data_IF_144415468194
#
_entry.id   IF_144415468194
#
_cell.length_a   1.000
_cell.length_b   1.000
_cell.length_c   1.000
_cell.angle_alpha   90.00
_cell.angle_beta   90.00
_cell.angle_gamma   90.00
#
_symmetry.space_group_name_H-M   'P 1'
#
loop_
_entity.id
_entity.type
_entity.pdbx_description
1 polymer ?
#
# COMPACT_ATOMS: atom_id res chain seq x y z
N UNK A 1 -9.67 2.19 28.36
CA UNK A 1 -9.54 3.64 28.60
C UNK A 1 -9.27 4.15 27.27
N UNK A 2 -9.67 5.23 27.00
CA UNK A 2 -9.59 5.95 25.64
C UNK A 2 -8.31 6.63 25.49
N UNK A 3 -7.20 5.91 25.05
CA UNK A 3 -5.90 7.25 25.31
C UNK A 3 -5.96 8.57 24.31
N UNK A 4 -5.56 9.10 25.04
CA UNK A 4 -5.37 10.75 24.70
C UNK A 4 -6.47 11.64 24.51
N UNK A 5 -7.77 10.69 25.18
CA UNK A 5 -8.99 11.29 25.82
C UNK A 5 -9.39 11.12 27.28
N UNK A 6 -8.98 11.06 28.44
CA UNK A 6 -8.48 10.65 29.47
C UNK A 6 -9.18 11.71 30.12
N UNK A 7 -8.96 13.24 29.99
CA UNK A 7 -9.79 14.30 30.50
C UNK A 7 -11.07 14.59 30.02
N UNK A 8 -10.85 14.44 29.07
CA UNK A 8 -12.38 14.53 28.24
C UNK A 8 -13.93 14.91 29.32
N UNK A 9 -14.61 15.01 28.75
CA UNK A 9 -16.07 14.87 29.45
C UNK A 9 -16.61 13.99 28.24
N UNK A 10 -17.68 13.09 28.69
CA UNK A 10 -18.15 12.55 28.05
C UNK A 10 -19.60 13.88 27.51
N UNK A 11 -20.30 13.76 26.20
CA UNK A 11 -21.50 14.30 25.51
C UNK A 11 -22.28 13.56 25.57
N UNK A 12 -23.43 13.95 25.29
CA UNK A 12 -24.92 13.40 24.71
C UNK A 12 -25.19 13.97 23.57
N UNK A 13 -24.88 12.58 22.76
CA UNK A 13 -25.56 12.40 20.83
C UNK A 13 -26.49 11.62 20.56
N UNK A 14 -27.59 12.20 20.12
CA UNK A 14 -28.86 11.30 20.05
C UNK A 14 -29.05 10.59 18.65
N UNK A 15 -29.07 9.53 18.48
CA UNK A 15 -29.16 8.84 17.28
C UNK A 15 -30.23 7.53 17.20
N UNK A 16 -30.50 7.37 16.09
CA UNK A 16 -31.84 6.55 16.24
C UNK A 16 -31.46 5.01 16.66
N UNK A 17 -32.35 4.47 17.12
CA UNK A 17 -32.69 2.91 17.89
C UNK A 17 -31.71 2.21 17.38
N UNK A 18 -32.10 2.07 15.87
CA UNK A 18 -31.27 0.83 15.08
C UNK A 18 -29.53 1.08 14.77
N UNK A 19 -29.80 2.88 13.87
CA UNK A 19 -28.35 2.83 14.18
C UNK A 19 -27.34 3.01 15.28
N UNK A 20 -28.01 3.25 16.37
CA UNK A 20 -27.38 3.22 17.60
C UNK A 20 -26.93 1.25 18.40
N UNK A 21 -27.75 0.68 17.60
CA UNK A 21 -27.68 -0.93 17.84
C UNK A 21 -26.24 -1.19 16.70
N UNK A 22 -26.84 -0.89 15.43
CA UNK A 22 -25.49 -1.42 14.49
C UNK A 22 -24.19 -0.85 14.71
N UNK A 23 -23.83 0.21 15.32
CA UNK A 23 -23.13 0.92 15.67
C UNK A 23 -22.02 0.22 16.98
N UNK A 24 -23.14 -0.21 17.96
CA UNK A 24 -22.77 -0.34 18.97
C UNK A 24 -22.22 -2.34 18.82
N UNK A 25 -22.45 -3.04 17.83
CA UNK A 25 -22.16 -3.72 17.26
C UNK A 25 -20.85 -3.88 16.52
N UNK A 26 -20.78 -2.87 15.28
CA UNK A 26 -19.49 -2.13 14.92
C UNK A 26 -18.33 -2.22 16.06
N UNK A 27 -18.99 -1.56 17.26
CA UNK A 27 -17.85 -0.73 18.21
C UNK A 27 -17.10 -2.48 18.93
N UNK A 28 -17.76 -3.40 19.35
CA UNK A 28 -17.43 -4.40 19.47
C UNK A 28 -16.66 -4.94 18.60
N UNK A 29 -16.78 -5.05 17.37
CA UNK A 29 -16.21 -6.12 16.48
C UNK A 29 -15.04 -5.56 16.31
N UNK A 30 -14.69 -3.82 16.75
CA UNK A 30 -13.02 -3.22 16.71
C UNK A 30 -12.59 -3.17 17.54
N UNK A 31 -13.14 -3.73 18.83
CA UNK A 31 -12.36 -3.92 20.12
C UNK A 31 -12.29 -2.75 20.67
N UNK A 32 -12.89 -1.27 19.98
CA UNK A 32 -12.51 -0.04 20.92
C UNK A 32 -13.72 0.32 21.14
N UNK A 33 -13.94 1.40 22.08
CA UNK A 33 -15.48 2.19 22.62
C UNK A 33 -15.78 2.86 22.05
N UNK A 34 -17.09 3.24 22.09
CA UNK A 34 -18.03 3.89 21.15
C UNK A 34 -17.45 5.50 20.28
N UNK A 35 -16.55 6.14 21.64
CA UNK A 35 -15.91 6.92 21.25
C UNK A 35 -14.58 7.19 20.46
N UNK A 36 -14.38 5.85 20.62
CA UNK A 36 -12.35 5.71 19.90
C UNK A 36 -13.04 5.12 18.54
N UNK A 37 -14.17 4.35 18.72
CA UNK A 37 -14.90 3.49 16.81
C UNK A 37 -15.27 4.74 16.21
N UNK A 38 -15.63 5.85 16.79
CA UNK A 38 -16.38 6.84 16.18
C UNK A 38 -15.58 7.68 15.65
N UNK A 39 -14.36 7.76 16.14
CA UNK A 39 -13.38 8.67 15.60
C UNK A 39 -12.27 7.76 14.90
N UNK A 40 -12.10 6.57 15.15
CA UNK A 40 -11.51 5.85 13.66
C UNK A 40 -12.16 5.66 12.32
N UNK A 41 -13.48 5.82 12.72
CA UNK A 41 -14.51 5.59 11.65
C UNK A 41 -13.77 7.32 10.49
N UNK A 42 -14.28 8.65 11.28
CA UNK A 42 -14.40 9.88 10.73
C UNK A 42 -12.60 9.78 10.15
N UNK A 43 -11.70 9.67 10.78
CA UNK A 43 -9.87 9.60 10.35
C UNK A 43 -10.30 8.96 9.42
N UNK A 44 -10.76 7.51 9.23
CA UNK A 44 -10.69 6.73 8.05
C UNK A 44 -10.94 7.62 6.71
N UNK A 45 -12.45 8.47 6.92
CA UNK A 45 -12.80 9.09 5.95
C UNK A 45 -11.59 10.38 5.29
N UNK A 46 -11.69 10.91 6.09
CA UNK A 46 -10.65 11.83 6.38
C UNK A 46 -9.15 11.43 5.01
N UNK A 47 -8.31 10.59 6.15
CA UNK A 47 -7.20 10.31 6.08
C UNK A 47 -7.37 9.55 4.38
N UNK A 48 -8.30 8.80 4.31
CA UNK A 48 -8.56 7.94 2.51
C UNK A 48 -9.49 8.93 1.44
N UNK A 49 -9.33 10.18 2.49
CA UNK A 49 -10.45 10.85 1.03
C UNK A 49 -11.57 10.34 0.78
N UNK A 50 -12.09 9.75 1.53
CA UNK A 50 -13.11 8.77 0.88
C UNK A 50 -14.72 9.70 1.26
N UNK A 51 -15.55 9.46 0.28
CA UNK A 51 -17.12 9.85 0.59
C UNK A 51 -18.05 8.70 1.15
N UNK A 52 -18.47 8.62 2.08
CA UNK A 52 -19.87 7.71 2.38
C UNK A 52 -20.68 7.86 1.69
N UNK A 53 -20.92 8.58 0.47
CA UNK A 53 -21.68 8.59 -0.66
C UNK A 53 -20.90 7.23 -1.68
N UNK A 54 -19.80 7.14 -2.15
CA UNK A 54 -18.82 7.04 -2.90
C UNK A 54 -18.67 5.22 -2.78
N UNK A 55 -19.61 4.82 -4.29
CA UNK A 55 -19.17 3.73 -4.14
C UNK A 55 -17.99 2.94 -4.74
N UNK A 56 -17.17 2.62 -3.32
CA UNK A 56 -16.48 2.04 -3.71
C UNK A 56 -17.31 -0.06 -3.89
N UNK A 57 -16.19 -0.03 -5.08
CA UNK A 57 -16.82 -2.07 -5.50
C UNK A 57 -16.48 -2.34 -4.34
N UNK A 58 -17.06 -3.66 -4.74
CA UNK A 58 -17.06 -4.72 -3.56
C UNK A 58 -15.97 -5.11 -2.97
N UNK A 59 -14.81 -4.46 -3.24
CA UNK A 59 -14.20 -4.79 -2.39
C UNK A 59 -13.10 -3.26 -2.50
N UNK A 60 -12.21 -2.57 -1.78
CA UNK A 60 -11.23 -2.02 -2.04
C UNK A 60 -10.30 -2.76 -2.60
N UNK A 61 -9.44 -4.21 -2.90
CA UNK A 61 -8.92 -4.75 -3.14
C UNK A 61 -9.22 -5.21 -4.50
N UNK A 62 -10.48 -4.99 -4.80
CA UNK A 62 -11.07 -4.64 -6.21
C UNK A 62 -10.50 -3.54 -7.46
N UNK A 63 -10.40 -2.48 -6.81
CA UNK A 63 -9.71 -1.10 -7.15
C UNK A 63 -8.40 -1.12 -7.41
N UNK A 64 -7.40 -1.52 -6.10
CA UNK A 64 -6.11 -2.16 -6.59
C UNK A 64 -5.96 -2.92 -7.35
N UNK A 65 -6.84 -4.01 -7.63
CA UNK A 65 -6.70 -5.07 -9.54
C UNK A 65 -6.79 -4.71 -10.21
N UNK A 66 -7.95 -3.62 -10.75
CA UNK A 66 -8.42 -3.00 -11.41
C UNK A 66 -7.28 -1.74 -11.83
N UNK A 67 -6.67 -1.23 -10.97
CA UNK A 67 -5.45 0.10 -10.94
C UNK A 67 -4.04 -0.80 -11.17
N UNK A 68 -3.91 -1.41 -10.86
CA UNK A 68 -2.94 -2.67 -11.68
C UNK A 68 -2.91 -3.34 -12.79
N UNK A 69 -4.00 -3.49 -13.07
CA UNK A 69 -4.15 -3.82 -14.80
C UNK A 69 -3.70 -2.83 -15.85
N UNK A 70 -4.75 -1.27 -14.98
CA UNK A 70 -4.13 -0.06 -15.78
C UNK A 70 -2.87 0.16 -15.91
N UNK A 71 -1.83 0.10 -14.87
CA UNK A 71 -0.72 0.46 -14.94
C UNK A 71 0.40 -0.60 -15.86
N UNK A 72 0.24 -1.88 -15.56
CA UNK A 72 0.26 -2.99 -16.40
C UNK A 72 0.10 -2.62 -18.19
N UNK A 73 -1.13 -1.70 -18.64
CA UNK A 73 -1.25 -1.60 -19.81
C UNK A 73 -0.12 -0.29 -20.26
N UNK A 74 -0.34 0.42 -19.30
CA UNK A 74 0.64 1.80 -19.45
C UNK A 74 2.33 1.53 -19.85
N UNK A 75 2.26 0.33 -18.83
CA UNK A 75 4.19 -0.22 -18.99
C UNK A 75 4.20 -0.48 -20.69
N UNK A 76 3.33 -1.58 -20.89
CA UNK A 76 2.78 -2.31 -21.96
C UNK A 76 3.14 -1.32 -23.74
N UNK A 77 2.28 -0.09 -23.17
CA UNK A 77 2.19 0.82 -23.99
C UNK A 77 3.23 1.69 -24.63
N UNK A 78 4.14 2.06 -23.07
CA UNK A 78 5.21 2.95 -23.62
C UNK A 78 6.41 1.66 -23.83
N UNK A 79 6.35 0.59 -23.15
CA UNK A 79 7.47 -0.18 -23.80
C UNK A 79 6.88 -0.75 -25.26
N UNK A 80 6.33 -0.87 -25.88
CA UNK A 80 5.53 -0.69 -27.44
C UNK A 80 6.29 0.83 -28.30
N UNK A 81 5.93 1.89 -27.49
CA UNK A 81 6.14 3.02 -28.60
C UNK A 81 8.00 3.11 -27.97
N UNK A 82 8.26 2.34 -27.18
CA UNK A 82 10.48 2.80 -26.64
C UNK A 82 10.63 1.94 -28.24
N UNK A 83 9.81 0.67 -28.08
CA UNK A 83 10.62 -0.21 -29.41
C UNK A 83 10.35 -0.11 -31.13
N UNK A 84 9.13 0.52 -31.25
CA UNK A 84 8.56 0.54 -32.46
C UNK A 84 8.99 2.25 -32.75
N UNK A 85 9.53 3.14 -31.89
CA UNK A 85 9.65 4.58 -32.72
C UNK A 85 11.07 4.88 -31.20
N UNK A 86 11.00 4.88 -30.84
CA UNK A 86 11.88 5.45 -29.98
C UNK A 86 13.23 5.13 -29.94
N UNK A 87 13.48 3.77 -30.07
CA UNK A 87 15.05 2.70 -30.40
C UNK A 87 15.21 2.65 -31.42
N UNK A 88 14.51 2.28 -32.57
CA UNK A 88 15.24 2.74 -34.14
C UNK A 88 15.56 4.32 -34.17
N UNK A 89 14.81 4.83 -34.12
CA UNK A 89 15.25 6.51 -33.95
C UNK A 89 16.83 6.93 -33.43
N UNK A 90 16.60 6.18 -32.08
CA UNK A 90 17.75 6.69 -31.60
C UNK A 90 19.05 5.58 -32.43
N UNK A 91 19.12 4.50 -32.57
CA UNK A 91 19.78 3.82 -33.69
C UNK A 91 20.48 4.58 -34.94
N UNK A 92 19.03 4.84 -35.69
CA UNK A 92 19.63 5.54 -36.97
C UNK A 92 20.02 6.82 -36.72
N UNK A 93 19.63 7.94 -35.51
CA UNK A 93 20.65 8.81 -35.15
C UNK A 93 22.21 7.71 -34.72
N UNK A 94 22.05 7.28 -34.18
CA UNK A 94 23.83 6.75 -33.25
C UNK A 94 24.55 6.76 -34.77
N UNK A 95 24.16 5.85 -36.30
CA UNK A 95 24.57 5.83 -37.41
C UNK A 95 24.80 6.86 -37.90
N UNK A 96 23.66 7.87 -37.83
CA UNK A 96 24.25 9.22 -38.61
C UNK A 96 25.49 9.95 -38.20
N UNK A 97 25.39 9.48 -36.75
CA UNK A 97 26.70 10.50 -36.20
C UNK A 97 27.76 9.97 -35.68
N UNK A 98 28.01 8.46 -36.48
CA UNK A 98 29.14 7.60 -36.29
C UNK A 98 29.10 7.17 -34.59
N UNK A 99 28.19 7.65 -33.49
CA UNK A 99 28.57 7.51 -32.19
C UNK A 99 28.47 5.72 -32.03
N UNK A 100 29.65 5.54 -31.40
CA UNK A 100 29.60 4.20 -30.81
C UNK A 100 28.30 3.74 -29.87
N UNK A 101 27.20 2.56 -30.22
CA UNK A 101 25.96 2.37 -29.36
C UNK A 101 26.47 2.16 -27.92
N UNK A 102 26.14 3.15 -27.23
CA UNK A 102 26.13 3.11 -25.92
C UNK A 102 25.94 1.69 -24.85
N UNK A 103 26.61 1.25 -24.68
CA UNK A 103 26.94 -0.28 -24.23
C UNK A 103 25.67 -0.22 -22.68
N UNK A 104 24.68 -0.81 -23.12
CA UNK A 104 23.63 -1.29 -22.02
C UNK A 104 24.04 -1.05 -20.54
N UNK A 105 24.04 -0.23 -19.90
CA UNK A 105 24.93 -0.40 -18.45
C UNK A 105 24.04 -1.46 -17.68
N UNK A 106 24.83 -2.56 -17.42
CA UNK A 106 23.92 -3.57 -16.20
C UNK A 106 22.93 -3.48 -15.29
N UNK A 107 21.58 -3.77 -15.66
CA UNK A 107 20.65 -3.49 -14.54
C UNK A 107 21.04 -3.92 -13.36
N UNK A 108 21.23 -2.95 -12.02
CA UNK A 108 21.62 -3.04 -11.05
C UNK A 108 20.72 -4.06 -10.50
N UNK A 109 19.99 -5.22 -10.45
CA UNK A 109 19.26 -5.53 -10.07
C UNK A 109 19.77 -6.39 -8.70
N UNK A 110 18.88 -5.85 -7.79
CA UNK A 110 18.92 -5.95 -6.24
C UNK A 110 18.94 -7.59 -5.87
N UNK A 111 20.11 -7.71 -5.17
CA UNK A 111 19.92 -8.77 -4.86
C UNK A 111 19.64 -9.91 -3.85
N UNK A 112 17.61 -10.06 -4.18
CA UNK A 112 17.38 -11.05 -3.28
C UNK A 112 18.18 -11.73 -2.34
N UNK A 113 18.45 -11.53 -1.30
CA UNK A 113 18.51 -12.45 -0.26
C UNK A 113 17.79 -13.75 -0.13
N UNK A 114 18.18 -14.56 -0.59
CA UNK A 114 17.58 -15.62 -0.13
C UNK A 114 17.72 -16.46 1.06
N UNK A 115 16.83 -16.18 1.59
CA UNK A 115 16.98 -16.78 3.25
C UNK A 115 17.48 -18.07 2.80
N UNK A 116 19.28 -17.81 3.33
CA UNK A 116 19.44 -19.50 3.57
C UNK A 116 20.58 -18.77 4.53
N UNK A 117 20.03 -20.45 5.58
CA UNK A 117 20.59 -20.76 6.96
C UNK A 117 20.13 -20.62 8.01
N UNK A 118 18.81 -21.32 8.28
CA UNK A 118 19.01 -21.36 10.03
C UNK A 118 20.00 -22.22 11.15
N UNK A 119 21.00 -21.10 11.56
CA UNK A 119 21.78 -21.55 12.45
C UNK A 119 22.28 -20.47 13.47
N UNK A 120 22.36 -20.46 14.12
CA UNK A 120 22.93 -19.10 15.11
C UNK A 120 24.64 -19.62 15.31
N UNK A 121 25.03 -18.79 14.56
CA UNK A 121 26.87 -18.94 14.79
C UNK A 121 27.73 -18.83 16.17
N UNK A 122 27.06 -18.67 17.32
CA UNK A 122 27.46 -18.84 18.40
C UNK A 122 26.54 -19.86 19.45
N UNK A 123 27.29 -20.46 20.27
CA UNK A 123 26.99 -21.21 21.75
C UNK A 123 27.74 -20.73 22.64
N UNK A 124 27.37 -20.78 23.42
CA UNK A 124 27.40 -20.20 24.90
C UNK A 124 28.79 -21.52 24.99
N UNK A 125 29.69 -21.48 25.57
CA UNK A 125 30.88 -22.69 26.07
C UNK A 125 30.27 -22.58 27.76
N UNK A 126 29.28 -23.83 28.12
CA UNK A 126 28.88 -24.15 29.54
C UNK A 126 30.27 -24.02 30.16
N UNK A 127 30.52 -23.61 31.41
CA UNK A 127 31.26 -23.76 32.56
C UNK A 127 31.46 -24.86 33.05
N UNK A 128 32.40 -25.85 32.92
CA UNK A 128 32.95 -26.90 33.78
C UNK A 128 33.34 -26.56 35.32
N UNK A 129 32.93 -27.37 36.16
CA UNK A 129 33.09 -27.04 37.60
C UNK A 129 34.63 -27.13 38.44
#
# INVERSE_FOLDING_TARGET
MDKGYEKERFVNLSIKESVARDFRVFSKKLSSSQSMALREMLDFFQVNELSPNERLGPSGRTMEANLKKRINAVIAIIRDIEKTQTKPTNAMLQSLFELEPQKEKPLIVEKKYAQDSKQPRFREKQKED
#
